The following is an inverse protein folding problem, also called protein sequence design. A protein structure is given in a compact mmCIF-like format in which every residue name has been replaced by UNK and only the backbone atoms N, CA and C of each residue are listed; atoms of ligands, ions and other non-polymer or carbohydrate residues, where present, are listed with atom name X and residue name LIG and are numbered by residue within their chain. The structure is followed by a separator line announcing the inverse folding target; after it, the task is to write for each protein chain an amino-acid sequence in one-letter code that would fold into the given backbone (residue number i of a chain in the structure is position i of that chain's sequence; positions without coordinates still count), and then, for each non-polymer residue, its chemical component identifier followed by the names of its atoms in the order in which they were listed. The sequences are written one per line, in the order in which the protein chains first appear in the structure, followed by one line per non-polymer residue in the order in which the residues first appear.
data_IF_392780566580
#
_entry.id   IF_392780566580
#
_cell.length_a   1.000
_cell.length_b   1.000
_cell.length_c   1.000
_cell.angle_alpha   90.00
_cell.angle_beta   90.00
_cell.angle_gamma   90.00
#
_symmetry.space_group_name_H-M   'P 1'
#
loop_
_entity.id
_entity.type
_entity.pdbx_description
1 polymer ?
#
# COMPACT_ATOMS: atom_id res chain seq x y z
N UNK A 1 -17.51 10.70 13.87
CA UNK A 1 -16.09 10.03 13.24
C UNK A 1 -14.88 10.95 12.63
N UNK A 2 -15.68 11.82 11.81
CA UNK A 2 -15.16 12.97 10.32
C UNK A 2 -14.21 13.72 11.10
N UNK A 3 -14.56 14.32 12.37
CA UNK A 3 -13.67 15.11 13.22
C UNK A 3 -12.41 14.69 13.60
N UNK A 4 -12.36 13.31 13.74
CA UNK A 4 -11.10 12.81 14.76
C UNK A 4 -9.45 12.53 13.04
N UNK A 5 -10.28 12.90 11.82
CA UNK A 5 -9.46 12.36 10.82
C UNK A 5 -9.09 13.38 10.11
N UNK A 6 -10.03 14.67 10.34
CA UNK A 6 -9.34 15.88 10.04
C UNK A 6 -8.24 16.42 10.82
N UNK A 7 -8.20 16.11 12.33
CA UNK A 7 -7.59 16.59 13.44
C UNK A 7 -6.01 15.69 12.94
N UNK A 8 -6.03 14.61 12.60
CA UNK A 8 -4.75 13.61 12.35
C UNK A 8 -4.05 13.93 10.91
N UNK A 9 -4.51 14.87 10.26
CA UNK A 9 -4.74 14.87 8.98
C UNK A 9 -3.54 16.27 8.92
N UNK A 10 -4.36 17.16 10.18
CA UNK A 10 -3.42 18.64 10.11
C UNK A 10 -2.70 18.83 11.03
N UNK A 11 -2.49 17.52 11.61
CA UNK A 11 -1.27 17.03 12.61
C UNK A 11 -0.24 16.79 11.93
N UNK A 12 -0.26 16.20 11.28
CA UNK A 12 0.55 15.80 10.47
C UNK A 12 1.21 16.77 9.23
N UNK A 13 0.49 17.35 9.08
CA UNK A 13 1.20 18.99 8.16
C UNK A 13 2.24 20.09 8.81
N UNK A 14 1.52 19.90 10.25
CA UNK A 14 1.90 20.85 11.65
C UNK A 14 3.60 20.31 11.85
N UNK A 15 3.63 19.09 12.50
CA UNK A 15 4.86 18.60 12.53
C UNK A 15 5.74 18.50 11.19
N UNK A 16 5.41 18.78 10.28
CA UNK A 16 6.33 18.87 8.87
C UNK A 16 6.76 20.19 9.06
N UNK A 17 5.57 21.40 9.12
CA UNK A 17 6.35 22.77 9.02
C UNK A 17 7.28 22.81 10.13
N UNK A 18 7.10 22.29 11.16
CA UNK A 18 7.55 22.63 12.22
C UNK A 18 9.71 22.45 12.07
N UNK A 19 10.00 21.34 10.94
CA UNK A 19 11.41 20.72 10.95
C UNK A 19 12.01 21.42 9.89
N UNK A 20 11.29 22.68 9.00
CA UNK A 20 11.64 23.39 7.74
C UNK A 20 12.29 24.41 7.87
N UNK A 21 12.60 24.90 8.82
CA UNK A 21 13.64 25.97 8.67
C UNK A 21 14.81 26.73 8.35
N UNK A 22 15.04 25.74 7.05
CA UNK A 22 16.47 25.71 6.54
C UNK A 22 16.54 25.32 5.17
N UNK A 23 15.46 25.05 4.48
CA UNK A 23 15.74 24.75 2.81
C UNK A 23 14.88 26.12 2.52
N UNK A 24 15.49 26.58 0.97
CA UNK A 24 14.45 27.14 0.30
C UNK A 24 13.42 27.16 0.13
N UNK A 25 12.12 27.42 0.67
CA UNK A 25 11.58 27.04 0.27
C UNK A 25 10.42 27.41 -0.39
N UNK A 26 11.18 28.32 -1.67
CA UNK A 26 10.12 28.91 -2.70
C UNK A 26 10.35 27.88 -3.96
N UNK A 27 11.39 27.22 -4.08
CA UNK A 27 11.31 26.72 -5.57
C UNK A 27 11.02 25.28 -5.15
N UNK A 28 10.89 24.72 -4.02
CA UNK A 28 10.13 23.36 -3.75
C UNK A 28 8.76 23.46 -3.68
N UNK A 29 7.97 24.03 -3.73
CA UNK A 29 6.53 24.28 -3.93
C UNK A 29 5.94 24.10 -5.45
N UNK A 30 6.89 24.72 -6.10
CA UNK A 30 6.70 24.50 -7.62
C UNK A 30 6.20 23.31 -8.60
N UNK A 31 6.58 22.06 -7.84
CA UNK A 31 6.34 20.67 -8.35
C UNK A 31 5.68 19.43 -7.41
N UNK A 32 4.71 20.38 -6.30
CA UNK A 32 4.01 19.51 -5.66
C UNK A 32 3.05 19.22 -6.30
N UNK A 33 2.69 17.88 -6.17
CA UNK A 33 1.07 16.92 -7.25
C UNK A 33 0.46 16.08 -6.54
N UNK A 34 -0.44 15.74 -7.58
CA UNK A 34 -1.28 14.58 -6.52
C UNK A 34 -0.97 13.27 -7.61
N UNK A 35 -0.84 12.83 -7.81
CA UNK A 35 -0.32 11.34 -8.47
C UNK A 35 -2.28 10.17 -8.13
N UNK A 36 -3.21 10.17 -8.92
CA UNK A 36 -4.23 8.44 -8.94
C UNK A 36 -3.69 7.53 -9.42
N UNK A 37 -3.86 6.63 -8.94
CA UNK A 37 -3.32 5.27 -9.51
C UNK A 37 -4.57 4.10 -9.50
N UNK A 38 -4.75 3.48 -10.49
CA UNK A 38 -5.43 2.05 -11.06
C UNK A 38 -4.28 0.91 -11.06
N UNK A 39 -4.43 -0.43 -10.28
CA UNK A 39 -3.56 -1.35 -10.68
C UNK A 39 -4.40 -2.65 -10.39
N UNK A 40 -3.38 -3.65 -10.61
CA UNK A 40 -3.64 -5.03 -9.88
C UNK A 40 -2.56 -5.37 -9.12
N UNK A 41 -3.06 -6.30 -8.07
CA UNK A 41 -2.23 -6.80 -7.00
C UNK A 41 -2.24 -8.35 -7.21
N UNK A 42 -1.15 -9.29 -7.02
CA UNK A 42 -1.45 -10.33 -6.77
C UNK A 42 -0.64 -10.65 -5.21
N UNK A 43 -1.45 -10.73 -4.87
CA UNK A 43 -1.17 -10.88 -2.94
C UNK A 43 -1.53 -12.47 -3.03
N UNK A 44 -0.21 -13.01 -1.59
CA UNK A 44 -0.30 -14.30 -1.05
C UNK A 44 -0.16 -14.34 0.12
N UNK A 45 -0.43 -15.18 0.78
CA UNK A 45 0.12 -14.93 2.34
C UNK A 45 1.17 -16.07 2.64
N UNK A 46 2.24 -15.95 3.46
CA UNK A 46 3.18 -17.00 3.58
C UNK A 46 3.32 -16.74 5.04
N UNK A 47 2.83 -18.54 5.64
CA UNK A 47 2.97 -18.62 6.84
C UNK A 47 4.60 -19.44 7.58
N UNK A 48 5.07 -18.51 8.32
CA UNK A 48 6.65 -19.30 9.14
C UNK A 48 6.26 -20.44 9.17
N UNK A 49 6.74 -21.34 8.40
CA UNK A 49 7.17 -22.67 8.85
C UNK A 49 5.57 -23.48 8.21
N UNK A 50 4.93 -23.37 7.27
CA UNK A 50 4.11 -24.12 7.19
C UNK A 50 3.93 -23.84 5.42
N UNK A 51 2.74 -24.64 4.33
CA UNK A 51 2.60 -24.32 2.94
C UNK A 51 1.81 -22.62 3.18
N UNK A 52 2.33 -21.81 2.57
CA UNK A 52 1.53 -20.11 2.42
C UNK A 52 0.32 -21.03 1.43
N UNK A 53 -0.78 -19.77 1.74
CA UNK A 53 -1.65 -19.69 0.63
C UNK A 53 -1.13 -19.24 -0.54
N UNK A 54 -1.88 -20.29 -1.47
CA UNK A 54 -1.44 -19.10 -3.25
C UNK A 54 -2.58 -18.08 -3.83
N UNK A 55 -1.67 -17.06 -4.52
CA UNK A 55 -1.71 -15.63 -4.86
C UNK A 55 -3.43 -15.54 -5.39
N UNK A 56 -4.15 -14.59 -5.35
CA UNK A 56 -5.15 -14.23 -5.45
C UNK A 56 -5.13 -12.84 -5.89
N UNK A 57 -6.01 -12.69 -7.29
CA UNK A 57 -5.96 -11.30 -8.22
C UNK A 57 -6.74 -10.51 -7.57
N UNK A 58 -6.25 -8.97 -7.10
CA UNK A 58 -7.07 -8.19 -6.54
C UNK A 58 -6.59 -6.92 -7.34
N UNK A 59 -7.70 -5.86 -6.94
CA UNK A 59 -7.27 -4.84 -7.95
C UNK A 59 -6.86 -3.46 -7.15
N UNK A 60 -6.05 -2.07 -6.63
CA UNK A 60 -5.94 -1.25 -6.34
C UNK A 60 -6.46 0.26 -6.85
N UNK A 61 -6.76 0.93 -5.94
CA UNK A 61 -6.89 2.27 -6.87
C UNK A 61 -7.04 3.26 -5.51
N UNK A 62 -6.65 4.66 -5.74
CA UNK A 62 -6.32 5.58 -4.99
C UNK A 62 -5.39 6.98 -5.42
N UNK A 63 -4.86 7.85 -4.44
CA UNK A 63 -4.02 8.63 -5.03
C UNK A 63 -2.57 8.54 -3.90
N UNK A 64 -1.81 9.54 -4.47
CA UNK A 64 -0.65 10.03 -3.66
C UNK A 64 -0.40 11.31 -3.96
N UNK A 65 -0.24 12.57 -2.67
CA UNK A 65 0.60 13.67 -2.40
C UNK A 65 2.14 13.32 -2.68
N UNK A 66 2.36 14.00 -3.97
CA UNK A 66 3.92 13.91 -4.30
C UNK A 66 4.46 15.27 -3.84
N UNK A 67 5.76 15.45 -2.95
CA UNK A 67 6.19 16.28 -2.56
C UNK A 67 7.68 16.25 -2.97
N UNK A 68 8.07 16.49 -3.71
CA UNK A 68 10.11 17.02 -4.13
C UNK A 68 10.51 17.62 -2.79
N UNK A 69 11.70 16.82 -2.77
CA UNK A 69 12.35 16.90 -1.95
C UNK A 69 13.95 17.69 -2.09
N UNK A 70 14.52 17.08 -3.14
CA UNK A 70 15.26 17.37 -3.60
C UNK A 70 14.71 17.43 -5.08
N UNK A 71 16.17 17.92 -6.03
CA UNK A 71 15.70 17.70 -7.72
C UNK A 71 15.71 15.85 -8.35
N UNK A 72 16.15 15.32 -6.93
CA UNK A 72 16.00 13.87 -7.51
C UNK A 72 15.33 13.22 -6.44
N UNK A 73 15.09 12.99 -5.70
CA UNK A 73 14.17 12.64 -4.11
C UNK A 73 13.17 13.46 -3.87
N UNK A 74 11.97 12.84 -3.89
CA UNK A 74 10.50 12.89 -3.31
C UNK A 74 9.90 11.86 -2.60
N UNK A 75 9.06 12.77 -1.65
CA UNK A 75 8.33 11.79 -0.65
C UNK A 75 7.14 12.31 -0.91
N UNK A 76 5.91 10.75 -1.21
CA UNK A 76 4.45 10.03 -1.64
C UNK A 76 4.44 9.91 -0.32
N UNK A 77 2.83 10.40 0.28
CA UNK A 77 1.90 10.27 0.91
C UNK A 77 0.66 9.35 0.21
N UNK A 78 0.20 8.63 0.22
CA UNK A 78 -0.91 8.48 -0.60
C UNK A 78 -2.57 7.27 0.54
N UNK A 79 -3.49 7.42 -0.27
CA UNK A 79 -4.11 6.44 0.01
C UNK A 79 -5.07 6.01 -0.91
N UNK A 80 -5.61 4.33 -0.48
CA UNK A 80 -5.48 3.75 -1.35
C UNK A 80 -6.64 2.35 -0.97
N UNK A 81 -7.50 2.38 -1.58
CA UNK A 81 -8.49 1.08 -1.42
C UNK A 81 -7.54 -0.40 -1.91
N UNK A 82 -7.42 -1.39 -1.66
CA UNK A 82 -6.81 -2.44 -2.00
C UNK A 82 -7.83 -3.93 -2.10
N UNK A 83 -8.08 -4.32 -2.68
CA UNK A 83 -8.30 -6.06 -2.39
C UNK A 83 -6.96 -6.83 -2.34
N UNK A 84 -6.98 -7.77 -1.57
CA UNK A 84 -5.78 -8.45 -1.42
C UNK A 84 -6.68 -9.66 -0.63
N UNK A 85 -5.79 -11.38 -1.44
CA UNK A 85 -6.33 -12.20 -0.83
C UNK A 85 -4.95 -13.43 -0.74
N UNK A 86 -5.57 -14.80 -0.44
CA UNK A 86 -4.90 -16.20 -0.62
C UNK A 86 -5.90 -16.76 -0.52
N UNK A 87 -5.64 -18.07 -1.53
CA UNK A 87 -6.66 -19.44 -1.36
C UNK A 87 -5.73 -20.38 -0.20
N UNK A 88 -6.15 -21.18 0.41
CA UNK A 88 -5.59 -21.83 1.38
C UNK A 88 -5.91 -23.24 1.11
N UNK A 89 -5.57 -24.20 1.24
CA UNK A 89 -6.02 -26.05 1.42
C UNK A 89 -6.34 -26.28 2.89
N UNK A 90 -7.57 -26.27 3.31
CA UNK A 90 -8.80 -27.00 4.10
C UNK A 90 -8.72 -28.25 4.20
N UNK A 91 -9.20 -28.71 5.30
CA UNK A 91 -9.31 -30.26 5.37
C UNK A 91 -10.99 -30.65 4.54
N UNK A 92 -11.27 -29.73 4.06
CA UNK A 92 -12.67 -30.16 3.28
C UNK A 92 -12.95 -29.53 1.56
N UNK A 93 -11.59 -28.98 1.37
CA UNK A 93 -11.70 -28.35 0.07
C UNK A 93 -10.59 -27.22 -0.34
N UNK A 94 -10.89 -26.26 -1.18
CA UNK A 94 -9.90 -24.77 -1.22
C UNK A 94 -10.93 -23.55 -0.65
N UNK A 95 -10.69 -22.77 0.03
CA UNK A 95 -11.33 -21.93 0.57
C UNK A 95 -10.27 -20.11 0.21
N UNK A 96 -11.15 -19.49 -0.56
CA UNK A 96 -10.26 -17.95 -0.50
C UNK A 96 -10.92 -17.22 0.30
N UNK A 97 -9.60 -16.78 1.36
CA UNK A 97 -9.71 -15.66 1.89
C UNK A 97 -9.24 -14.06 1.08
N UNK A 98 -10.43 -13.37 1.25
CA UNK A 98 -10.58 -12.20 0.32
C UNK A 98 -10.64 -10.76 1.73
N UNK A 99 -9.88 -9.82 1.05
CA UNK A 99 -8.84 -9.03 1.83
C UNK A 99 -9.54 -7.83 1.78
N UNK A 100 -10.48 -6.44 2.00
CA UNK A 100 -10.41 -5.18 1.81
C UNK A 100 -9.40 -4.22 2.82
N UNK A 101 -8.55 -4.09 2.48
CA UNK A 101 -7.95 -2.91 3.05
C UNK A 101 -8.08 -1.18 2.80
N UNK A 102 -7.97 -0.24 3.44
CA UNK A 102 -7.83 0.96 3.28
C UNK A 102 -5.98 1.40 3.53
N UNK A 103 -5.33 1.61 2.67
CA UNK A 103 -3.69 1.22 2.64
C UNK A 103 -3.39 3.24 2.90
N UNK A 104 -2.48 3.14 3.55
CA UNK A 104 -1.50 4.03 3.90
C UNK A 104 -0.22 3.98 4.04
N UNK A 105 0.22 4.20 2.37
CA UNK A 105 1.91 3.91 1.99
C UNK A 105 2.52 5.61 2.40
N UNK A 106 3.48 5.42 2.92
CA UNK A 106 4.68 6.33 3.01
C UNK A 106 5.75 5.96 2.17
N UNK A 107 6.33 6.67 0.89
CA UNK A 107 7.08 5.92 0.04
C UNK A 107 8.06 7.58 -0.18
N UNK A 108 9.37 7.07 -0.53
CA UNK A 108 10.49 8.04 -1.14
C UNK A 108 10.15 7.21 -2.28
N UNK A 109 11.06 8.18 -3.30
CA UNK A 109 10.69 8.03 -4.64
C UNK A 109 12.81 8.67 -4.92
N UNK A 110 13.33 7.81 -5.73
CA UNK A 110 14.48 8.45 -5.87
C UNK A 110 14.88 8.13 -7.55
N UNK A 111 15.19 9.35 -8.27
CA UNK A 111 15.34 9.29 -9.71
C UNK A 111 16.80 8.27 -10.10
N UNK A 112 16.87 7.60 -11.08
CA UNK A 112 17.72 6.99 -11.74
C UNK A 112 18.50 7.28 -12.92
N UNK A 113 19.20 7.44 -13.23
CA UNK A 113 19.83 7.97 -14.23
C UNK A 113 19.19 8.97 -14.85
N UNK A 114 18.57 9.83 -15.20
CA UNK A 114 17.77 10.96 -15.80
C UNK A 114 16.84 10.30 -16.63
N UNK A 115 16.78 9.38 -16.69
CA UNK A 115 15.78 8.51 -17.71
C UNK A 115 14.60 8.23 -17.73
N UNK A 116 13.67 8.74 -17.05
CA UNK A 116 12.24 8.46 -16.12
C UNK A 116 12.01 7.49 -15.24
N UNK A 117 13.53 6.83 -15.21
CA UNK A 117 13.05 5.65 -14.12
C UNK A 117 13.31 6.27 -12.97
N UNK A 118 12.39 5.30 -11.73
CA UNK A 118 13.05 5.52 -10.52
C UNK A 118 12.59 4.52 -9.46
N UNK A 119 13.43 4.27 -8.79
CA UNK A 119 13.32 3.79 -7.34
C UNK A 119 12.27 4.09 -6.66
N UNK A 120 11.04 3.33 -6.25
CA UNK A 120 10.33 3.89 -5.43
C UNK A 120 10.16 2.43 -3.64
N UNK A 121 9.79 3.07 -2.61
CA UNK A 121 9.33 2.03 -1.33
C UNK A 121 9.18 3.06 -0.24
N UNK A 122 8.90 2.42 0.56
CA UNK A 122 8.96 2.77 2.27
C UNK A 122 7.72 2.04 3.00
N UNK A 123 6.94 2.37 3.89
CA UNK A 123 6.96 1.95 5.00
C UNK A 123 4.89 1.74 3.82
N UNK A 124 3.54 0.77 4.74
CA UNK A 124 2.59 1.06 4.23
C UNK A 124 1.67 0.32 5.78
N UNK A 125 0.69 1.39 6.01
CA UNK A 125 -0.17 1.36 6.68
C UNK A 125 -1.50 0.48 6.52
N UNK A 126 -1.85 -0.86 6.42
CA UNK A 126 -3.03 -1.14 5.65
C UNK A 126 -4.18 -1.73 6.67
N UNK A 127 -5.62 -0.36 7.28
CA UNK A 127 -6.20 -0.37 7.69
C UNK A 127 -7.55 -1.84 7.19
N UNK A 128 -7.80 -3.13 8.09
CA UNK A 128 -8.72 -3.88 7.66
C UNK A 128 -10.14 -3.46 7.46
N UNK A 129 -10.76 -3.09 6.66
CA UNK A 129 -12.28 -2.98 6.09
C UNK A 129 -13.29 -4.03 6.46
N UNK A 130 -12.80 -5.01 5.37
CA UNK A 130 -13.77 -6.61 5.20
C UNK A 130 -12.61 -7.54 5.12
N UNK A 131 -13.10 -8.36 5.82
CA UNK A 131 -12.53 -9.87 5.31
C UNK A 131 -13.47 -11.21 5.12
N UNK A 132 -13.40 -11.81 3.81
CA UNK A 132 -14.93 -12.73 3.68
C UNK A 132 -14.13 -14.08 3.39
N UNK A 133 -14.41 -15.26 3.60
CA UNK A 133 -13.60 -16.67 3.22
C UNK A 133 -15.05 -16.78 2.56
N UNK A 134 -14.70 -18.05 0.91
CA UNK A 134 -15.12 -18.16 0.32
C UNK A 134 -15.03 -19.53 0.29
N UNK A 135 -16.03 -20.24 0.29
CA UNK A 135 -15.65 -21.96 0.48
C UNK A 135 -17.11 -22.58 -0.12
N UNK A 136 -16.98 -23.72 -1.52
CA UNK A 136 -17.88 -23.61 -2.26
C UNK A 136 -18.95 -22.46 -2.43
N UNK A 137 -18.77 -21.62 -2.99
CA UNK A 137 -19.16 -20.63 -3.48
C UNK A 137 -20.00 -19.51 -2.43
N UNK A 138 -19.84 -20.41 -0.79
CA UNK A 138 -20.25 -19.81 0.73
C UNK A 138 -19.78 -18.92 0.76
N UNK A 139 -20.41 -17.58 1.21
CA UNK A 139 -19.68 -16.19 1.71
C UNK A 139 -19.77 -16.11 3.58
N UNK A 140 -18.86 -16.37 3.97
CA UNK A 140 -18.62 -16.01 5.90
C UNK A 140 -17.43 -14.68 5.87
N UNK A 141 -18.55 -14.53 6.57
CA UNK A 141 -17.55 -12.78 7.24
C UNK A 141 -16.50 -12.97 7.79
N UNK A 142 -15.46 -12.62 8.03
CA UNK A 142 -14.05 -13.12 9.10
C UNK A 142 -13.42 -11.91 9.53
N UNK A 143 -14.27 -10.96 9.25
CA UNK A 143 -12.89 -9.66 9.69
C UNK A 143 -12.77 -9.59 11.28
N UNK A 144 -13.80 -10.20 11.88
CA UNK A 144 -13.60 -9.81 13.15
C UNK A 144 -12.11 -10.86 13.67
N UNK A 145 -12.11 -12.12 12.75
CA UNK A 145 -10.76 -13.04 13.00
C UNK A 145 -10.23 -12.06 12.88
N UNK A 146 -9.37 -11.18 11.66
CA UNK A 146 -7.95 -10.59 11.31
C UNK A 146 -7.67 -9.14 12.16
N UNK A 147 -6.49 -9.28 12.08
CA UNK A 147 -5.55 -8.02 12.36
C UNK A 147 -6.42 -6.43 11.79
N UNK A 148 -6.92 -5.59 12.92
CA UNK A 148 -7.41 -4.22 11.97
C UNK A 148 -5.90 -3.40 11.55
N UNK A 149 -4.88 -3.93 11.55
CA UNK A 149 -3.78 -3.41 11.48
C UNK A 149 -3.30 -3.80 10.52
N UNK A 150 -2.29 -4.23 8.93
CA UNK A 150 -1.08 -4.73 8.57
C UNK A 150 -0.54 -3.83 8.29
N UNK A 151 0.73 -4.42 8.87
CA UNK A 151 2.11 -2.81 8.76
C UNK A 151 3.11 -3.72 7.49
N UNK A 152 3.47 -3.37 6.35
CA UNK A 152 4.15 -3.88 5.14
C UNK A 152 5.11 -2.42 4.93
N UNK A 153 5.93 -3.14 4.04
CA UNK A 153 7.68 -2.43 3.69
C UNK A 153 7.20 -2.69 1.74
N UNK A 154 6.94 -1.89 1.17
CA UNK A 154 7.38 -1.80 -0.34
C UNK A 154 8.51 -1.66 -0.88
N UNK A 155 8.94 -2.35 -1.82
CA UNK A 155 9.97 -1.62 -2.91
C UNK A 155 9.83 -1.96 -4.31
N UNK A 156 10.08 -0.69 -5.06
CA UNK A 156 9.78 -1.13 -6.97
C UNK A 156 10.28 -0.08 -7.75
N UNK A 157 9.58 -0.66 -8.75
CA UNK A 157 9.71 0.77 -9.77
C UNK A 157 8.84 1.43 -10.51
N UNK A 158 9.22 2.84 -10.62
CA UNK A 158 8.36 3.60 -11.58
C UNK A 158 8.71 4.23 -12.71
N UNK A 159 8.42 4.24 -13.58
CA UNK A 159 8.42 4.80 -14.55
C UNK A 159 7.71 5.53 -15.29
N UNK A 160 8.32 6.73 -15.77
CA UNK A 160 6.91 8.43 -16.08
C UNK A 160 7.22 7.92 -17.92
N UNK A 161 6.25 7.45 -17.98
CA UNK A 161 6.34 7.24 -19.72
C UNK A 161 6.03 8.72 -20.89
N UNK A 162 5.31 9.45 -19.93
CA UNK A 162 5.26 10.81 -20.41
C UNK A 162 4.54 11.94 -19.24
N UNK A 163 4.81 13.27 -19.56
CA UNK A 163 5.16 13.96 -18.32
C UNK A 163 4.04 14.12 -16.99
N UNK A 164 3.18 13.49 -17.64
CA UNK A 164 1.90 13.34 -16.41
C UNK A 164 1.47 11.53 -16.28
N UNK A 165 1.63 10.68 -17.60
CA UNK A 165 1.33 9.56 -17.30
C UNK A 165 2.89 8.24 -16.83
N UNK A 166 2.04 7.75 -15.65
CA UNK A 166 3.25 6.98 -14.68
C UNK A 166 2.56 5.60 -14.72
N UNK A 167 3.80 4.38 -14.55
CA UNK A 167 3.12 3.00 -14.43
C UNK A 167 4.72 2.52 -13.63
N UNK A 168 4.10 2.07 -12.29
CA UNK A 168 4.59 1.05 -11.53
C UNK A 168 4.94 -0.06 -10.92
N UNK A 169 5.45 -0.60 -10.79
CA UNK A 169 5.80 -2.50 -10.02
C UNK A 169 6.31 -2.30 -9.04
N UNK A 170 6.35 -2.80 -7.99
CA UNK A 170 6.66 -3.11 -6.23
C UNK A 170 6.37 -4.28 -5.70
N UNK A 171 6.66 -4.40 -5.09
CA UNK A 171 6.98 -5.98 -4.28
C UNK A 171 6.41 -5.23 -2.53
N UNK A 172 5.10 -5.80 -2.22
CA UNK A 172 4.73 -5.60 -0.87
C UNK A 172 5.51 -6.80 -0.31
N UNK A 173 6.18 -6.46 1.11
CA UNK A 173 6.69 -7.60 2.03
C UNK A 173 6.05 -6.96 3.71
N UNK A 174 5.12 -7.61 3.93
CA UNK A 174 4.29 -8.03 4.82
C UNK A 174 5.38 -8.34 6.33
N UNK A 175 5.23 -7.19 7.59
CA UNK A 175 6.53 -6.94 8.73
C UNK A 175 5.12 -7.93 9.96
N UNK A 176 3.94 -8.00 9.96
CA UNK A 176 2.90 -8.60 10.78
C UNK A 176 2.24 -8.92 10.35
N UNK A 177 1.97 -9.45 11.32
CA UNK A 177 0.96 -11.31 11.41
C UNK A 177 -0.53 -10.51 11.19
N UNK A 178 -1.00 -11.11 9.99
CA UNK A 178 -2.77 -11.05 9.98
C UNK A 178 -3.67 -11.28 10.61
N UNK A 179 -3.48 -12.51 11.24
CA UNK A 179 -4.13 -13.33 12.15
C UNK A 179 -4.54 -13.28 13.38
N UNK A 180 -3.82 -12.06 14.18
CA UNK A 180 -3.83 -11.77 15.60
C UNK A 180 -3.66 -12.49 16.69
N UNK A 181 -2.74 -13.56 16.34
CA UNK A 181 -1.67 -14.07 17.61
C UNK A 181 -2.74 -14.80 18.12
N UNK A 182 -3.71 -15.33 17.75
CA UNK A 182 -4.53 -16.36 18.38
C UNK A 182 -3.53 -17.38 18.84
N UNK A 183 -4.04 -18.16 19.65
CA UNK A 183 -3.42 -19.69 20.31
C UNK A 183 -4.14 -20.50 19.24
N UNK A 184 -3.03 -21.43 18.80
CA UNK A 184 -2.72 -22.02 17.38
C UNK A 184 -2.77 -21.78 16.14
N UNK A 185 -3.09 -20.44 15.99
CA UNK A 185 -2.94 -19.70 14.51
C UNK A 185 -1.50 -19.42 14.22
N UNK A 186 -0.38 -19.95 13.36
CA UNK A 186 0.81 -19.68 13.17
C UNK A 186 0.42 -18.07 12.21
N UNK A 187 1.63 -17.05 12.48
CA UNK A 187 1.62 -16.02 11.77
C UNK A 187 1.79 -16.03 10.56
N UNK A 188 0.60 -15.20 9.67
CA UNK A 188 0.49 -15.45 8.35
C UNK A 188 0.92 -13.58 8.00
N UNK A 189 1.80 -13.52 7.09
CA UNK A 189 2.31 -12.32 6.21
C UNK A 189 2.05 -12.25 5.06
N UNK A 190 1.19 -11.01 4.88
CA UNK A 190 1.02 -10.82 3.23
C UNK A 190 2.39 -10.21 2.49
N UNK A 191 1.81 -10.95 1.25
CA UNK A 191 3.10 -10.44 0.21
C UNK A 191 2.07 -10.08 -1.04
N UNK A 192 2.63 -9.14 -1.80
CA UNK A 192 2.69 -8.59 -2.73
C UNK A 192 3.28 -8.30 -4.10
N UNK A 193 2.67 -8.70 -5.61
CA UNK A 193 2.99 -8.02 -6.16
C UNK A 193 2.49 -7.16 -7.25
N UNK A 194 2.45 -5.70 -7.32
CA UNK A 194 1.64 -4.83 -7.73
C UNK A 194 1.86 -4.19 -8.76
N UNK A 195 1.30 -3.88 -10.54
CA UNK A 195 1.47 -3.32 -11.17
C UNK A 195 0.36 -2.35 -11.28
N UNK A 196 0.81 -0.92 -11.29
CA UNK A 196 -0.34 0.37 -11.72
C UNK A 196 0.16 1.03 -12.90
N UNK A 197 -1.09 2.07 -13.14
CA UNK A 197 -0.52 3.09 -14.00
C UNK A 197 -1.51 3.83 -13.48
N UNK A 198 -0.71 5.48 -13.66
CA UNK A 198 -1.11 6.71 -12.97
C UNK A 198 -1.33 7.82 -13.33
N UNK A 199 -1.76 8.84 -13.15
CA UNK A 199 -1.96 10.25 -13.78
C UNK A 199 -1.39 11.41 -12.69
N UNK A 200 -0.29 11.95 -12.77
CA UNK A 200 0.14 12.77 -12.17
C UNK A 200 -0.35 14.07 -12.45
N UNK A 201 -1.17 15.01 -11.55
CA UNK A 201 -1.69 16.32 -11.85
C UNK A 201 -0.51 17.43 -10.87
N UNK A 202 -0.10 18.26 -11.77
CA UNK A 202 0.65 19.67 -10.88
C UNK A 202 -0.55 20.28 -10.00
N UNK A 203 0.05 20.86 -9.22
CA UNK A 203 -1.07 22.08 -8.28
C UNK A 203 -0.69 23.17 -8.36
#
# INVERSE_FOLDING_TARGET
MTNKIALFVSLLFFSFSAQARGWKFQDTFSNIGLESQLGLNYSSMSGVGQEGGSGLMGFRFGSMFVMPLTHEVHSKVGLFYSQNGASFKGEEGEFDLNIHYLQLPIWGKVSINQKNLNMIGGPQFGLLMHASEIEDGKKRNVTSLLNPLDISANIGLEYELRPNFIISSYYTIGLTDVTGNRENIKALLNSAVTFTMGYYFKL
#
